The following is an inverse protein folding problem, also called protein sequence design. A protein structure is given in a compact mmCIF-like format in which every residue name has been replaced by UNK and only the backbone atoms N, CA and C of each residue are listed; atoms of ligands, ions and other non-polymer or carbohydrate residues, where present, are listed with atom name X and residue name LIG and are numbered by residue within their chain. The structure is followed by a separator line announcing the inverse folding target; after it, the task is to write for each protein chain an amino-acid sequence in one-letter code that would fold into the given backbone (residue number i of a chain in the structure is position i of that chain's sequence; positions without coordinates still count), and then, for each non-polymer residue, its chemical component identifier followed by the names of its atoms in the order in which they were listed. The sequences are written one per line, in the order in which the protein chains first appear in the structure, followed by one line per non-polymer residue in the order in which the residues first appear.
data_IF_837891977907
#
_entry.id   IF_837891977907
#
_cell.length_a   1.000
_cell.length_b   1.000
_cell.length_c   1.000
_cell.angle_alpha   90.00
_cell.angle_beta   90.00
_cell.angle_gamma   90.00
#
_symmetry.space_group_name_H-M   'P 1'
#
loop_
_entity.id
_entity.type
_entity.pdbx_description
1 polymer ?
#
# COMPACT_ATOMS: atom_id res chain seq x y z
N UNK A 1 2.57 -15.30 -13.17
CA UNK A 1 1.97 -14.33 -13.83
C UNK A 1 0.58 -13.89 -13.79
N UNK A 2 0.51 -12.61 -13.11
CA UNK A 2 -0.94 -12.24 -12.93
C UNK A 2 -1.33 -11.48 -14.04
N UNK A 3 -2.22 -12.08 -15.06
CA UNK A 3 -2.63 -11.13 -16.03
C UNK A 3 -4.20 -10.94 -16.35
N UNK A 4 -4.64 -10.00 -15.33
CA UNK A 4 -6.35 -9.50 -15.17
C UNK A 4 -6.86 -8.51 -16.23
N UNK A 5 -7.84 -8.52 -16.72
CA UNK A 5 -8.59 -7.90 -17.77
C UNK A 5 -8.93 -6.81 -16.67
N UNK A 6 -8.55 -5.13 -17.53
CA UNK A 6 -8.41 -3.80 -16.98
C UNK A 6 -9.79 -3.49 -17.77
N UNK A 7 -10.04 -2.02 -17.91
CA UNK A 7 -10.52 -1.08 -18.28
C UNK A 7 -10.71 -0.97 -19.18
N UNK A 8 -9.22 -0.61 -19.98
CA UNK A 8 -8.70 -0.77 -21.27
C UNK A 8 -9.44 -2.14 -22.33
N UNK A 9 -9.44 -3.22 -21.62
CA UNK A 9 -9.60 -4.86 -21.92
C UNK A 9 -11.46 -4.93 -22.37
N UNK A 10 -12.28 -3.59 -21.95
CA UNK A 10 -13.82 -4.06 -22.46
C UNK A 10 -14.81 -2.93 -22.76
N UNK A 11 -15.87 -2.81 -23.36
CA UNK A 11 -16.24 -1.63 -23.75
C UNK A 11 -17.27 -1.61 -23.21
N UNK A 12 -17.75 -0.61 -22.20
CA UNK A 12 -18.74 0.24 -21.55
C UNK A 12 -19.70 0.66 -21.33
N UNK A 13 -19.97 1.41 -23.45
CA UNK A 13 -20.81 2.36 -23.86
C UNK A 13 -22.06 2.01 -23.54
N UNK A 14 -22.97 2.66 -23.14
CA UNK A 14 -24.28 2.52 -22.47
C UNK A 14 -24.55 1.59 -21.10
N UNK A 15 -23.73 1.51 -20.71
CA UNK A 15 -23.22 -0.27 -19.48
C UNK A 15 -23.56 0.59 -18.30
N UNK A 16 -24.09 0.00 -17.15
CA UNK A 16 -24.09 0.34 -16.17
C UNK A 16 -22.80 -0.06 -15.40
N UNK A 17 -21.67 0.67 -15.04
CA UNK A 17 -20.40 0.40 -14.50
C UNK A 17 -20.24 0.52 -13.03
N UNK A 18 -20.27 -0.45 -12.00
CA UNK A 18 -19.74 -0.11 -10.60
C UNK A 18 -18.58 -0.13 -10.57
N UNK A 19 -18.26 0.65 -10.07
CA UNK A 19 -16.34 1.00 -9.56
C UNK A 19 -16.20 1.02 -7.57
N UNK A 20 -15.32 0.21 -7.48
CA UNK A 20 -15.34 0.09 -6.40
C UNK A 20 -13.75 0.60 -6.18
N UNK A 21 -13.85 2.37 -5.45
CA UNK A 21 -13.11 3.05 -4.91
C UNK A 21 -12.34 2.82 -3.75
N UNK A 22 -11.50 3.42 -3.50
CA UNK A 22 -10.88 3.96 -2.22
C UNK A 22 -10.92 5.23 -1.68
N UNK A 23 -11.69 6.06 -1.25
CA UNK A 23 -12.27 6.84 -1.06
C UNK A 23 -12.34 7.48 1.10
N UNK A 24 -11.58 6.22 1.33
CA UNK A 24 -11.21 6.17 2.84
C UNK A 24 -10.31 7.32 2.98
N UNK A 25 -10.34 8.39 2.95
CA UNK A 25 -9.51 9.61 3.23
C UNK A 25 -10.14 10.68 4.67
N UNK A 26 -8.95 11.04 5.20
CA UNK A 26 -9.11 11.69 6.35
C UNK A 26 -9.91 12.83 6.21
N UNK A 27 -10.65 12.74 7.67
CA UNK A 27 -11.62 14.59 7.85
C UNK A 27 -11.57 14.76 9.25
N UNK A 28 -11.21 16.10 8.63
CA UNK A 28 -11.45 17.12 10.13
C UNK A 28 -12.71 17.99 9.95
N UNK A 29 -13.98 17.93 10.81
CA UNK A 29 -15.21 18.70 10.90
C UNK A 29 -15.55 19.05 9.41
N UNK A 30 -15.87 17.75 8.92
CA UNK A 30 -16.16 17.32 7.75
C UNK A 30 -15.41 17.65 6.28
N UNK A 31 -14.24 18.16 6.75
CA UNK A 31 -13.41 19.09 5.47
C UNK A 31 -12.45 17.78 5.03
N UNK A 32 -12.06 17.43 4.15
CA UNK A 32 -11.23 16.15 3.67
C UNK A 32 -9.83 17.15 3.81
N UNK A 33 -8.61 16.33 4.45
CA UNK A 33 -7.36 17.12 4.82
C UNK A 33 -6.42 16.25 3.92
N UNK A 34 -7.07 15.35 3.46
CA UNK A 34 -5.95 15.02 2.03
C UNK A 34 -6.63 14.06 1.34
N UNK A 35 -6.78 14.42 -0.12
CA UNK A 35 -7.62 13.77 -1.75
C UNK A 35 -6.69 13.58 -2.55
N UNK A 36 -5.46 12.82 -1.89
CA UNK A 36 -4.37 11.84 -2.85
C UNK A 36 -5.27 10.86 -3.21
N UNK A 37 -6.72 10.20 -2.74
CA UNK A 37 -7.14 8.53 -2.96
C UNK A 37 -8.34 9.25 -4.02
N UNK A 38 -8.26 10.54 -4.27
CA UNK A 38 -9.72 10.95 -4.93
C UNK A 38 -8.67 11.20 -6.02
N UNK A 39 -7.86 12.07 -6.34
CA UNK A 39 -7.14 12.53 -7.30
C UNK A 39 -6.37 11.12 -7.94
N UNK A 40 -5.92 9.74 -7.11
CA UNK A 40 -5.89 9.13 -7.79
C UNK A 40 -6.57 7.92 -8.61
N UNK A 41 -8.26 7.89 -8.10
CA UNK A 41 -8.85 7.53 -8.94
C UNK A 41 -9.54 8.56 -10.01
N UNK A 42 -8.77 9.37 -10.14
CA UNK A 42 -9.84 10.06 -11.48
C UNK A 42 -9.39 9.31 -12.79
N UNK A 43 -8.35 9.05 -13.22
CA UNK A 43 -7.67 8.48 -14.50
C UNK A 43 -8.56 7.31 -14.86
N UNK A 44 -9.06 6.27 -13.73
CA UNK A 44 -10.16 5.33 -13.99
C UNK A 44 -11.24 6.04 -14.01
N UNK A 45 -11.82 6.30 -13.45
CA UNK A 45 -13.29 7.17 -13.58
C UNK A 45 -13.51 7.69 -14.41
N UNK A 46 -12.31 8.58 -15.05
CA UNK A 46 -12.35 9.71 -16.73
C UNK A 46 -12.53 8.74 -17.95
N UNK A 47 -11.81 7.27 -17.88
CA UNK A 47 -12.00 6.49 -18.57
C UNK A 47 -13.39 6.29 -19.02
N UNK A 48 -13.77 5.52 -18.07
CA UNK A 48 -14.96 5.17 -17.86
C UNK A 48 -16.35 6.16 -18.48
N UNK A 49 -16.43 7.06 -18.37
CA UNK A 49 -17.23 8.51 -18.29
C UNK A 49 -16.96 8.72 -20.14
N UNK A 50 -15.97 9.11 -20.27
CA UNK A 50 -15.22 9.13 -21.67
C UNK A 50 -15.54 7.83 -23.08
N UNK A 51 -15.56 6.75 -22.53
CA UNK A 51 -16.23 5.47 -23.05
C UNK A 51 -17.52 5.20 -23.19
N UNK A 52 -18.56 6.51 -22.62
CA UNK A 52 -19.83 6.37 -22.62
C UNK A 52 -20.31 5.52 -21.47
N UNK A 53 -20.30 4.80 -20.38
CA UNK A 53 -20.45 4.45 -19.49
C UNK A 53 -21.23 5.01 -18.24
N UNK A 54 -21.85 4.70 -17.63
CA UNK A 54 -23.18 4.90 -16.42
C UNK A 54 -22.37 4.65 -15.92
N UNK A 55 -21.89 5.58 -14.33
CA UNK A 55 -20.27 5.25 -13.33
C UNK A 55 -20.89 5.29 -12.32
N UNK A 56 -20.77 4.20 -11.64
CA UNK A 56 -21.58 4.03 -9.99
C UNK A 56 -20.83 3.97 -9.08
N UNK A 57 -20.06 4.73 -8.52
CA UNK A 57 -18.34 4.51 -7.47
C UNK A 57 -19.36 4.21 -6.28
N UNK A 58 -18.34 3.03 -5.60
CA UNK A 58 -18.72 3.15 -4.28
C UNK A 58 -17.83 3.05 -3.24
N UNK A 59 -17.42 3.26 -1.96
CA UNK A 59 -16.15 2.95 -1.24
C UNK A 59 -16.77 2.83 0.55
N UNK A 60 -15.90 2.29 1.23
CA UNK A 60 -16.12 2.53 2.47
C UNK A 60 -15.30 4.30 3.05
N UNK A 61 -15.95 4.73 4.25
CA UNK A 61 -15.21 5.27 4.94
C UNK A 61 -14.86 5.48 6.11
N UNK A 62 -13.97 5.06 7.09
CA UNK A 62 -13.57 5.23 8.41
C UNK A 62 -14.15 3.69 8.70
N UNK A 63 -14.86 3.63 9.99
CA UNK A 63 -15.65 1.99 10.62
C UNK A 63 -16.78 2.28 11.37
N UNK A 64 -17.22 2.65 10.55
CA UNK A 64 -18.81 2.68 11.28
C UNK A 64 -19.98 1.83 12.11
N UNK A 65 -19.02 -0.09 11.66
CA UNK A 65 -19.45 -0.91 12.54
C UNK A 65 -21.20 -1.13 12.09
N UNK A 66 -21.15 -1.25 11.02
CA UNK A 66 -22.66 -1.46 9.93
C UNK A 66 -24.08 -0.73 10.52
N UNK A 67 -23.69 0.74 10.75
CA UNK A 67 -24.39 1.39 11.44
C UNK A 67 -24.48 2.48 10.15
N UNK A 68 -25.74 3.59 10.35
CA UNK A 68 -25.53 4.86 9.57
C UNK A 68 -24.59 5.99 10.65
N UNK A 69 -23.46 6.47 9.99
CA UNK A 69 -22.80 7.72 11.02
C UNK A 69 -22.42 8.72 10.22
N UNK A 70 -23.70 10.01 10.38
CA UNK A 70 -23.45 11.30 9.43
C UNK A 70 -21.84 11.37 9.51
N UNK A 71 -21.62 11.77 10.16
CA UNK A 71 -19.85 12.09 9.79
C UNK A 71 -19.02 11.20 9.31
N UNK A 72 -19.38 9.93 8.47
CA UNK A 72 -18.61 9.19 8.12
C UNK A 72 -19.32 8.60 6.58
N UNK A 73 -20.39 9.71 6.71
CA UNK A 73 -21.11 9.92 5.21
C UNK A 73 -19.84 10.17 4.12
N UNK A 74 -20.25 9.66 2.58
CA UNK A 74 -19.38 10.15 1.43
C UNK A 74 -19.92 11.48 0.87
N UNK A 75 -20.83 12.34 1.35
CA UNK A 75 -20.99 13.42 0.48
C UNK A 75 -19.94 14.51 0.77
N UNK A 76 -19.17 14.92 1.24
CA UNK A 76 -18.42 15.47 1.01
C UNK A 76 -17.20 14.68 -0.11
N UNK A 77 -17.17 13.77 0.19
CA UNK A 77 -16.50 12.70 -1.33
C UNK A 77 -16.66 13.18 -2.16
N UNK A 78 -18.35 13.36 -2.67
CA UNK A 78 -19.18 13.58 -3.91
C UNK A 78 -19.23 14.73 -4.51
N UNK A 79 -19.02 16.18 -3.40
CA UNK A 79 -18.69 17.43 -3.42
C UNK A 79 -17.61 17.65 -4.16
N UNK A 80 -16.35 16.69 -3.48
CA UNK A 80 -15.01 17.13 -4.13
C UNK A 80 -14.67 16.43 -5.39
N UNK A 81 -15.47 15.21 -5.59
CA UNK A 81 -15.07 14.50 -6.94
C UNK A 81 -15.96 15.64 -7.83
N UNK A 82 -17.01 16.26 -7.96
CA UNK A 82 -17.69 17.54 -8.66
C UNK A 82 -16.48 18.09 -8.94
N UNK A 83 -15.85 18.94 -8.19
CA UNK A 83 -15.07 19.97 -8.54
C UNK A 83 -13.86 19.13 -9.29
N UNK A 84 -13.03 18.33 -8.78
CA UNK A 84 -12.28 17.60 -9.51
C UNK A 84 -12.30 17.05 -11.06
N UNK A 85 -13.72 16.53 -11.32
CA UNK A 85 -14.09 16.32 -12.28
C UNK A 85 -14.48 17.40 -13.37
N UNK A 86 -14.68 18.37 -12.60
CA UNK A 86 -15.50 19.20 -13.32
C UNK A 86 -16.88 18.91 -14.27
N UNK A 87 -17.43 18.11 -13.11
CA UNK A 87 -18.73 17.40 -13.54
C UNK A 87 -19.44 16.54 -12.52
N UNK A 88 -20.75 17.19 -12.59
CA UNK A 88 -21.67 16.62 -11.34
C UNK A 88 -21.45 15.11 -11.21
N UNK A 89 -21.04 14.93 -10.09
CA UNK A 89 -21.40 13.42 -9.10
C UNK A 89 -22.24 13.57 -8.05
N UNK A 90 -23.51 12.68 -8.77
CA UNK A 90 -24.87 12.72 -8.11
C UNK A 90 -24.42 12.15 -6.69
N UNK A 91 -24.32 12.55 -5.41
CA UNK A 91 -24.30 11.70 -4.42
C UNK A 91 -26.25 11.05 -4.31
N UNK A 92 -26.20 9.88 -3.93
CA UNK A 92 -27.35 9.17 -3.33
C UNK A 92 -27.49 8.51 -2.12
N UNK A 93 -27.71 9.17 -1.44
CA UNK A 93 -27.58 8.94 0.01
C UNK A 93 -28.47 7.68 0.41
N UNK A 94 -28.20 6.62 1.22
CA UNK A 94 -29.13 5.64 1.94
C UNK A 94 -28.55 4.93 2.75
N UNK A 95 -29.25 5.08 4.12
CA UNK A 95 -28.87 4.02 5.24
C UNK A 95 -28.48 2.75 4.99
N UNK A 96 -29.04 2.34 4.27
CA UNK A 96 -28.80 0.85 3.85
C UNK A 96 -27.82 0.52 2.68
N UNK A 97 -27.72 1.78 1.71
CA UNK A 97 -26.60 1.80 0.79
C UNK A 97 -26.76 1.30 -0.42
N UNK A 98 -28.37 0.25 -0.47
CA UNK A 98 -28.99 0.02 -2.21
C UNK A 98 -30.40 -0.37 -1.36
N UNK A 99 -30.99 0.80 -2.00
CA UNK A 99 -32.40 0.84 -1.67
C UNK A 99 -33.24 0.98 -3.01
N UNK A 100 -34.43 1.20 -2.83
CA UNK A 100 -35.68 1.16 -4.30
C UNK A 100 -35.14 3.25 -4.79
N UNK A 101 -34.81 3.76 -4.06
CA UNK A 101 -34.29 5.23 -4.10
C UNK A 101 -33.07 5.05 -5.49
N UNK A 102 -32.59 4.13 -4.38
CA UNK A 102 -31.01 3.92 -5.36
C UNK A 102 -31.00 3.30 -6.98
N UNK A 103 -32.07 2.04 -6.79
CA UNK A 103 -32.41 1.82 -7.82
C UNK A 103 -32.84 2.62 -9.03
N UNK A 104 -33.48 3.35 -8.54
CA UNK A 104 -34.16 4.13 -9.46
C UNK A 104 -33.27 5.50 -9.88
N UNK A 105 -32.20 6.17 -9.16
CA UNK A 105 -31.58 6.90 -9.73
C UNK A 105 -30.49 6.26 -10.42
N UNK A 106 -30.32 4.92 -10.49
CA UNK A 106 -29.27 4.04 -11.42
C UNK A 106 -30.27 3.86 -12.85
N UNK A 107 -31.64 3.33 -12.50
CA UNK A 107 -31.88 2.78 -13.94
C UNK A 107 -32.78 4.85 -14.85
N UNK A 108 -32.24 5.82 -13.52
CA UNK A 108 -32.43 7.09 -14.85
C UNK A 108 -31.00 8.02 -15.45
N UNK A 109 -29.89 6.66 -14.86
CA UNK A 109 -28.96 7.50 -15.52
C UNK A 109 -28.30 7.41 -16.86
N UNK A 110 -27.78 8.80 -17.76
CA UNK A 110 -27.46 8.53 -18.72
C UNK A 110 -25.89 8.45 -19.35
N UNK A 111 -25.77 7.71 -20.62
CA UNK A 111 -24.11 7.72 -20.74
C UNK A 111 -23.08 8.76 -20.24
N UNK A 112 -22.37 8.56 -19.31
CA UNK A 112 -21.06 9.48 -19.24
C UNK A 112 -21.73 10.21 -17.63
N UNK A 113 -23.07 9.87 -16.98
CA UNK A 113 -23.35 10.75 -15.57
C UNK A 113 -22.14 9.36 -15.25
N UNK A 114 -22.28 10.03 -13.59
CA UNK A 114 -21.63 9.79 -12.41
C UNK A 114 -22.21 9.92 -11.08
N UNK A 115 -22.75 8.72 -10.58
CA UNK A 115 -23.57 8.41 -8.93
C UNK A 115 -22.15 8.19 -8.17
N UNK A 116 -22.12 8.68 -7.15
CA UNK A 116 -21.64 8.10 -5.43
C UNK A 116 -22.83 7.36 -4.91
N UNK A 117 -22.58 6.65 -4.31
CA UNK A 117 -23.75 5.48 -3.42
C UNK A 117 -23.24 6.22 -1.99
N UNK A 118 -23.83 5.52 -0.76
CA UNK A 118 -23.55 5.74 0.69
C UNK A 118 -22.19 4.85 0.45
N UNK A 119 -21.63 5.40 2.08
CA UNK A 119 -20.92 3.93 2.68
C UNK A 119 -20.94 3.03 2.47
N UNK A 120 -20.56 1.73 2.14
CA UNK A 120 -20.80 0.39 1.85
C UNK A 120 -20.46 -0.44 3.41
N UNK A 121 -19.58 0.69 4.53
CA UNK A 121 -19.54 -0.24 5.51
C UNK A 121 -20.81 0.48 6.35
N UNK A 122 -22.05 1.16 5.95
CA UNK A 122 -23.30 1.10 6.75
C UNK A 122 -23.50 -0.17 6.98
N UNK A 123 -23.43 -1.20 5.88
CA UNK A 123 -23.87 -2.68 6.09
C UNK A 123 -22.93 -3.49 6.74
N UNK A 124 -23.53 -4.02 7.70
CA UNK A 124 -22.77 -4.90 8.23
C UNK A 124 -22.64 -6.10 7.81
N UNK A 125 -23.27 -6.28 6.50
CA UNK A 125 -22.78 -7.65 5.45
C UNK A 125 -21.39 -7.27 4.81
N UNK A 126 -21.17 -6.12 4.58
CA UNK A 126 -19.96 -5.57 3.94
C UNK A 126 -18.73 -6.34 3.91
N UNK A 127 -18.23 -6.25 5.62
CA UNK A 127 -17.01 -6.88 5.96
C UNK A 127 -16.88 -8.41 6.07
N UNK A 128 -18.17 -8.96 6.09
CA UNK A 128 -18.81 -10.13 6.07
C UNK A 128 -18.80 -11.11 5.15
N UNK A 129 -18.74 -9.99 3.65
CA UNK A 129 -18.46 -10.82 2.65
C UNK A 129 -19.97 -11.64 2.29
N UNK A 130 -21.19 -10.89 2.80
CA UNK A 130 -22.45 -11.82 2.74
C UNK A 130 -23.37 -11.86 1.76
N UNK A 131 -24.17 -12.80 1.25
CA UNK A 131 -24.57 -12.68 -0.33
C UNK A 131 -25.33 -11.79 -0.39
N UNK A 132 -26.33 -11.20 0.50
CA UNK A 132 -27.56 -10.49 -0.17
C UNK A 132 -27.05 -9.08 0.11
N UNK A 133 -26.01 -8.63 0.73
CA UNK A 133 -26.03 -7.22 0.24
C UNK A 133 -24.90 -7.30 -1.11
N UNK A 134 -24.34 -8.82 -1.28
CA UNK A 134 -23.07 -8.34 -2.48
C UNK A 134 -24.18 -8.33 -4.16
N UNK A 135 -25.80 -9.25 -4.07
CA UNK A 135 -26.10 -9.03 -4.78
C UNK A 135 -27.35 -8.22 -5.22
N UNK A 136 -27.51 -7.19 -3.99
CA UNK A 136 -27.79 -5.81 -3.83
C UNK A 136 -26.99 -5.03 -4.73
N UNK A 137 -25.26 -5.02 -4.73
CA UNK A 137 -24.25 -3.90 -5.23
C UNK A 137 -24.66 -4.69 -6.54
N UNK A 138 -24.41 -6.02 -7.25
CA UNK A 138 -24.59 -6.55 -8.21
C UNK A 138 -25.91 -6.23 -9.37
N UNK A 139 -26.94 -6.14 -8.94
CA UNK A 139 -28.11 -5.35 -9.39
C UNK A 139 -28.07 -4.32 -9.84
N UNK A 140 -27.04 -3.31 -9.53
CA UNK A 140 -26.79 -2.09 -9.86
C UNK A 140 -25.92 -1.99 -11.41
N UNK A 141 -25.34 -2.68 -11.63
CA UNK A 141 -24.41 -3.04 -12.64
C UNK A 141 -24.60 -3.90 -13.87
N UNK A 142 -23.91 -3.65 -15.18
CA UNK A 142 -23.54 -4.91 -15.73
C UNK A 142 -22.25 -5.15 -15.76
N UNK A 143 -21.52 -4.24 -15.36
CA UNK A 143 -19.70 -4.62 -14.89
C UNK A 143 -19.39 -4.39 -13.92
N UNK A 144 -18.45 -4.81 -13.44
CA UNK A 144 -17.41 -4.11 -12.08
C UNK A 144 -16.16 -3.73 -12.63
N UNK A 145 -15.90 -2.73 -11.65
CA UNK A 145 -14.26 -2.54 -12.09
C UNK A 145 -13.83 -2.03 -10.02
N UNK A 146 -12.95 -2.66 -10.07
CA UNK A 146 -12.34 -2.61 -8.84
C UNK A 146 -10.70 -2.26 -8.87
N UNK A 147 -11.00 -0.75 -8.34
CA UNK A 147 -9.78 -0.14 -8.60
C UNK A 147 -9.64 0.50 -6.90
N UNK A 148 -9.59 -0.10 -6.39
CA UNK A 148 -9.51 -0.02 -4.81
C UNK A 148 -8.01 -1.26 -3.85
N UNK A 149 -7.22 -1.19 -4.10
CA UNK A 149 -5.81 -2.03 -4.00
C UNK A 149 -5.80 -1.93 -1.98
N UNK A 150 -5.92 -0.80 -1.53
CA UNK A 150 -5.86 -0.95 -0.26
C UNK A 150 -6.96 -1.83 0.10
N UNK A 151 -8.18 -2.50 0.12
CA UNK A 151 -8.76 -3.68 0.60
C UNK A 151 -8.56 -4.53 -0.02
N UNK A 152 -7.89 -5.03 -0.92
CA UNK A 152 -8.01 -6.01 -2.51
C UNK A 152 -7.00 -7.45 -1.06
N UNK A 153 -6.63 -7.08 0.02
CA UNK A 153 -6.28 -8.52 0.97
C UNK A 153 -7.17 -8.95 1.54
N UNK A 154 -8.97 -8.16 1.94
CA UNK A 154 -9.66 -8.48 2.20
C UNK A 154 -11.11 -9.03 0.98
N UNK A 155 -11.60 -10.09 1.63
CA UNK A 155 -13.14 -10.02 1.09
C UNK A 155 -14.43 -9.48 1.89
N UNK A 156 -14.34 -8.70 1.17
CA UNK A 156 -16.08 -8.22 1.43
C UNK A 156 -16.58 -7.65 0.27
N UNK A 157 -17.85 -7.29 0.57
CA UNK A 157 -18.81 -7.36 -0.87
C UNK A 157 -18.80 -6.62 -1.81
N UNK A 158 -18.08 -5.27 -1.93
CA UNK A 158 -18.18 -4.58 -2.38
C UNK A 158 -16.45 -4.71 -3.36
N UNK A 159 -15.92 -5.87 -3.25
CA UNK A 159 -14.99 -5.91 -3.90
C UNK A 159 -14.58 -7.54 -4.04
N UNK A 160 -15.12 -8.86 -3.51
CA UNK A 160 -15.34 -10.07 -3.84
C UNK A 160 -16.55 -10.15 -3.89
N UNK A 161 -17.51 -10.26 -2.75
CA UNK A 161 -18.75 -10.57 -3.18
C UNK A 161 -19.98 -10.82 -4.16
N UNK A 162 -19.52 -9.33 -4.80
CA UNK A 162 -20.47 -8.52 -5.96
C UNK A 162 -19.92 -9.11 -6.95
N UNK A 163 -18.21 -9.80 -7.45
CA UNK A 163 -18.34 -10.77 -8.64
C UNK A 163 -18.50 -12.23 -8.72
N UNK A 164 -18.90 -12.79 -7.70
CA UNK A 164 -20.26 -13.74 -7.78
C UNK A 164 -21.34 -13.60 -8.56
N UNK A 165 -21.93 -12.08 -8.78
CA UNK A 165 -23.01 -12.07 -9.33
C UNK A 165 -23.17 -11.00 -10.54
N UNK A 166 -22.13 -10.90 -11.05
CA UNK A 166 -21.59 -10.54 -12.36
C UNK A 166 -20.43 -11.00 -13.16
N UNK A 167 -20.77 -11.13 -14.43
CA UNK A 167 -20.03 -11.47 -15.75
C UNK A 167 -18.89 -11.24 -15.95
N UNK A 168 -18.80 -9.95 -15.90
CA UNK A 168 -17.42 -9.36 -16.25
C UNK A 168 -16.94 -8.44 -14.85
N UNK A 169 -15.64 -9.02 -14.26
CA UNK A 169 -15.14 -7.83 -13.53
C UNK A 169 -14.02 -7.88 -13.85
N UNK A 170 -13.52 -6.48 -14.02
CA UNK A 170 -12.27 -6.15 -14.12
C UNK A 170 -11.33 -5.31 -13.19
N UNK A 171 -9.92 -5.03 -13.39
CA UNK A 171 -10.08 -3.86 -12.86
C UNK A 171 -8.87 -2.44 -13.37
N UNK A 172 -9.07 -1.30 -12.35
CA UNK A 172 -8.87 -0.28 -12.91
C UNK A 172 -7.38 -0.08 -12.59
N UNK A 173 -7.25 0.96 -13.25
CA UNK A 173 -5.53 1.37 -13.74
C UNK A 173 -4.87 2.07 -12.04
N UNK A 174 -4.87 1.87 -11.09
CA UNK A 174 -4.19 1.65 -9.87
C UNK A 174 -4.43 0.72 -9.38
N UNK A 175 -5.53 -0.47 -9.35
CA UNK A 175 -5.07 -1.93 -9.26
C UNK A 175 -4.06 -2.44 -10.13
N UNK A 176 -3.99 -1.89 -11.49
CA UNK A 176 -3.16 -2.42 -12.22
C UNK A 176 -2.10 -2.34 -12.45
N UNK A 177 -1.39 -1.10 -11.76
CA UNK A 177 -0.21 -1.01 -11.54
C UNK A 177 -0.04 -1.34 -10.39
N UNK A 178 -0.23 -1.76 -9.08
CA UNK A 178 0.08 -2.55 -7.92
C UNK A 178 0.06 -3.95 -9.00
N UNK A 179 -0.77 -4.58 -9.15
CA UNK A 179 -0.52 -5.98 -9.70
C UNK A 179 0.98 -5.63 -10.71
N UNK A 180 1.61 -5.00 -11.76
CA UNK A 180 2.70 -4.95 -12.62
C UNK A 180 3.36 -5.15 -11.84
N UNK A 181 3.80 -4.15 -10.90
CA UNK A 181 4.66 -3.85 -9.78
C UNK A 181 4.79 -4.39 -8.74
N UNK A 182 3.78 -4.30 -7.59
CA UNK A 182 4.05 -5.52 -6.80
C UNK A 182 3.69 -6.33 -6.46
N UNK A 183 2.76 -7.08 -7.42
CA UNK A 183 2.72 -8.63 -8.26
C UNK A 183 3.91 -9.30 -8.83
N UNK A 184 3.70 -8.58 -10.13
CA UNK A 184 4.45 -9.12 -11.59
C UNK A 184 6.07 -8.71 -11.96
N UNK A 185 6.56 -7.45 -11.21
CA UNK A 185 7.70 -7.30 -11.23
C UNK A 185 8.33 -7.55 -9.98
N UNK A 186 8.14 -7.87 -8.53
CA UNK A 186 8.61 -8.84 -7.59
C UNK A 186 8.82 -10.29 -8.16
N UNK A 187 7.76 -10.62 -8.20
CA UNK A 187 7.85 -12.10 -9.06
C UNK A 187 8.79 -12.29 -9.87
N UNK A 188 8.44 -12.17 -10.98
CA UNK A 188 9.37 -11.97 -12.18
C UNK A 188 10.45 -10.79 -12.73
N UNK A 189 11.68 -10.28 -11.30
CA UNK A 189 12.31 -9.04 -11.55
C UNK A 189 13.41 -9.26 -12.33
N UNK A 190 13.79 -8.46 -13.63
CA UNK A 190 14.89 -7.85 -13.55
C UNK A 190 16.34 -7.78 -13.00
N UNK A 191 17.11 -8.67 -13.21
CA UNK A 191 17.97 -8.64 -12.01
C UNK A 191 19.55 -7.87 -12.40
N UNK A 192 19.91 -7.76 -11.46
CA UNK A 192 19.98 -7.68 -10.07
C UNK A 192 18.78 -7.20 -9.54
N UNK A 193 18.08 -7.92 -8.58
CA UNK A 193 17.01 -7.87 -7.66
C UNK A 193 17.66 -7.51 -5.98
N UNK A 194 17.35 -6.13 -5.61
CA UNK A 194 17.53 -5.60 -4.43
C UNK A 194 16.19 -5.32 -3.66
N UNK A 195 15.99 -6.27 -2.48
CA UNK A 195 14.75 -5.81 -1.44
C UNK A 195 15.55 -5.14 -0.30
N UNK A 196 14.87 -3.83 0.16
CA UNK A 196 15.04 -3.07 1.28
C UNK A 196 14.46 -3.05 2.57
N UNK A 197 14.34 -4.00 3.45
CA UNK A 197 13.47 -3.78 4.81
C UNK A 197 13.56 -3.06 5.93
N UNK A 198 13.10 -2.22 6.25
CA UNK A 198 13.09 -1.73 7.00
C UNK A 198 11.82 -1.49 8.27
N UNK A 199 11.89 -0.93 9.34
CA UNK A 199 10.53 -0.91 10.41
C UNK A 199 10.81 -1.13 11.74
N UNK A 200 10.51 -1.34 12.91
CA UNK A 200 10.42 -1.54 14.31
C UNK A 200 10.63 -2.71 14.46
N UNK A 201 9.88 -3.75 14.11
CA UNK A 201 9.94 -5.19 14.60
C UNK A 201 10.28 -6.15 13.43
N UNK A 202 11.07 -6.98 13.41
CA UNK A 202 11.14 -8.36 12.78
C UNK A 202 9.94 -9.04 13.00
N UNK A 203 9.24 -9.67 13.80
CA UNK A 203 8.11 -10.49 13.82
C UNK A 203 7.08 -10.11 12.94
N UNK A 204 6.73 -8.43 12.73
CA UNK A 204 5.79 -7.96 11.19
C UNK A 204 6.15 -8.33 10.16
N UNK A 205 7.98 -8.84 9.56
CA UNK A 205 8.45 -9.12 7.86
C UNK A 205 8.75 -10.02 8.36
N UNK A 206 8.24 -11.02 9.39
CA UNK A 206 9.16 -12.71 9.19
C UNK A 206 8.56 -13.51 7.53
N UNK A 207 7.21 -12.90 7.74
CA UNK A 207 6.60 -13.21 6.01
C UNK A 207 7.44 -13.11 4.33
N UNK A 208 7.82 -11.52 4.53
CA UNK A 208 7.76 -10.90 3.72
C UNK A 208 9.44 -11.51 3.47
N UNK A 209 10.13 -11.67 4.62
CA UNK A 209 11.69 -11.59 4.11
C UNK A 209 11.85 -12.85 3.91
N UNK A 210 11.07 -14.11 4.32
CA UNK A 210 11.02 -15.77 3.86
C UNK A 210 10.55 -15.70 2.24
N UNK A 211 9.76 -14.91 1.57
CA UNK A 211 9.15 -14.92 0.94
C UNK A 211 10.46 -13.93 -0.31
N UNK A 212 10.74 -12.77 -0.26
CA UNK A 212 11.92 -12.37 -0.61
C UNK A 212 13.36 -12.99 -0.71
N UNK A 213 13.83 -14.08 0.57
CA UNK A 213 14.94 -14.88 0.15
C UNK A 213 14.91 -15.69 -1.06
N UNK A 214 13.80 -16.15 -1.03
CA UNK A 214 13.53 -16.92 -2.92
C UNK A 214 13.58 -15.94 -3.75
N UNK A 215 13.88 -14.84 -3.86
CA UNK A 215 13.65 -14.20 -5.16
C UNK A 215 14.71 -12.94 -5.24
N UNK A 216 15.33 -12.50 -4.39
CA UNK A 216 16.38 -11.53 -3.92
C UNK A 216 17.52 -11.98 -4.54
N UNK A 217 18.89 -11.00 -5.49
CA UNK A 217 20.28 -11.12 -4.75
C UNK A 217 20.88 -10.97 -3.92
N UNK A 218 19.95 -9.70 -3.36
CA UNK A 218 20.22 -8.93 -2.14
C UNK A 218 19.23 -8.42 -1.28
N UNK A 219 19.10 -8.53 -0.30
CA UNK A 219 18.16 -8.48 0.76
C UNK A 219 19.24 -7.54 1.94
N UNK A 220 18.56 -6.34 2.31
CA UNK A 220 19.09 -5.25 3.06
C UNK A 220 18.21 -5.15 3.98
N UNK A 221 18.53 -4.92 4.94
CA UNK A 221 18.04 -5.04 6.68
C UNK A 221 18.29 -3.71 7.35
N UNK A 222 17.58 -2.52 7.81
CA UNK A 222 17.68 -1.29 8.07
C UNK A 222 16.84 -1.28 9.53
N UNK A 223 16.65 -0.35 9.68
CA UNK A 223 15.49 0.36 10.83
C UNK A 223 15.53 -0.55 12.35
N UNK A 224 14.46 -0.38 13.25
CA UNK A 224 14.61 -0.79 14.89
C UNK A 224 14.88 -2.58 14.72
N UNK A 225 14.40 -3.50 13.62
CA UNK A 225 13.99 -4.42 13.51
C UNK A 225 15.66 -4.93 13.42
N UNK A 226 16.40 -3.86 12.97
CA UNK A 226 18.43 -4.49 13.03
C UNK A 226 19.04 -4.93 13.79
N UNK A 227 18.53 -4.07 15.22
CA UNK A 227 18.92 -4.04 16.22
C UNK A 227 18.68 -5.72 17.31
N UNK A 228 17.50 -6.65 16.60
CA UNK A 228 17.13 -7.58 17.01
C UNK A 228 18.16 -8.75 16.44
N UNK A 229 19.28 -8.16 15.16
CA UNK A 229 20.13 -8.91 14.53
C UNK A 229 20.86 -8.97 14.84
N UNK A 230 21.17 -7.32 15.58
CA UNK A 230 23.06 -7.11 16.48
C UNK A 230 22.85 -8.12 17.46
N UNK A 231 21.62 -8.10 18.25
CA UNK A 231 21.94 -8.79 19.50
C UNK A 231 21.95 -9.72 19.20
N UNK A 232 21.19 -11.00 18.38
CA UNK A 232 21.57 -11.79 17.98
C UNK A 232 23.16 -12.60 17.84
N UNK A 233 23.96 -11.55 17.11
CA UNK A 233 25.14 -11.64 16.51
C UNK A 233 26.05 -11.57 17.85
N UNK A 234 25.70 -11.61 19.09
CA UNK A 234 25.85 -10.86 20.26
C UNK A 234 26.53 -9.72 20.86
N UNK A 235 25.65 -8.80 20.12
CA UNK A 235 26.39 -7.19 19.73
C UNK A 235 25.43 -6.48 20.81
N UNK A 236 26.18 -5.41 21.42
CA UNK A 236 25.40 -4.33 22.40
C UNK A 236 24.52 -3.51 22.05
N UNK A 237 23.59 -3.31 22.20
CA UNK A 237 22.74 -2.51 21.67
C UNK A 237 21.74 -1.39 22.79
N UNK A 238 22.43 -1.36 23.61
CA UNK A 238 21.57 -0.66 24.56
C UNK A 238 20.27 -0.57 24.82
N UNK A 239 19.46 0.66 24.70
CA UNK A 239 18.40 1.00 25.06
C UNK A 239 17.27 0.63 23.66
N UNK A 240 17.74 -0.16 22.86
CA UNK A 240 17.44 0.21 21.21
C UNK A 240 16.43 -0.86 21.07
N UNK A 241 15.30 -1.05 20.09
CA UNK A 241 14.11 -1.80 20.16
C UNK A 241 14.81 -3.19 19.36
N UNK A 242 14.35 -4.23 20.42
CA UNK A 242 14.61 -5.57 20.50
C UNK A 242 13.41 -6.46 20.53
N UNK A 243 13.12 -7.40 19.88
CA UNK A 243 12.29 -8.46 20.08
C UNK A 243 13.40 -9.57 20.46
N UNK A 244 13.09 -10.37 21.72
CA UNK A 244 14.12 -10.96 22.23
C UNK A 244 13.89 -12.69 22.01
N UNK A 245 12.12 -12.80 21.59
CA UNK A 245 11.69 -13.64 21.26
C UNK A 245 12.39 -14.00 19.69
N UNK A 246 12.97 -13.13 19.30
CA UNK A 246 12.88 -13.91 17.76
C UNK A 246 14.32 -13.71 17.34
N UNK A 247 15.56 -13.47 18.32
CA UNK A 247 16.53 -13.91 18.76
C UNK A 247 17.07 -14.95 17.47
N UNK A 248 16.88 -16.03 17.57
CA UNK A 248 16.90 -17.17 17.04
C UNK A 248 16.74 -17.45 15.56
N UNK A 249 15.12 -16.89 15.76
CA UNK A 249 14.99 -16.43 13.66
C UNK A 249 15.86 -15.47 13.32
N UNK A 250 16.17 -14.78 13.88
CA UNK A 250 17.47 -13.76 13.17
C UNK A 250 18.47 -14.45 12.78
N UNK A 251 18.75 -15.13 13.48
CA UNK A 251 20.33 -16.12 13.24
C UNK A 251 19.80 -17.28 12.12
N UNK A 252 18.53 -17.46 12.10
CA UNK A 252 18.01 -18.73 10.93
C UNK A 252 18.22 -17.90 9.87
N UNK A 253 17.73 -16.90 9.68
CA UNK A 253 17.10 -16.20 8.45
C UNK A 253 19.14 -15.89 7.57
N UNK A 254 19.89 -15.09 8.41
CA UNK A 254 21.10 -15.14 8.02
C UNK A 254 21.20 -16.61 7.32
N UNK A 255 21.75 -17.39 8.03
CA UNK A 255 22.24 -18.75 7.93
C UNK A 255 21.44 -19.26 6.36
N UNK A 256 20.26 -19.02 6.13
CA UNK A 256 19.31 -19.07 5.15
C UNK A 256 19.39 -18.22 4.00
N UNK A 257 19.80 -17.45 3.82
CA UNK A 257 20.29 -16.43 3.23
C UNK A 257 21.33 -16.60 2.68
N UNK A 258 22.19 -17.01 3.49
CA UNK A 258 24.08 -17.66 2.89
C UNK A 258 23.53 -19.13 2.42
N UNK A 259 22.97 -20.15 2.87
CA UNK A 259 22.19 -21.46 1.80
C UNK A 259 21.77 -20.69 0.67
N UNK A 260 20.98 -20.18 0.33
CA UNK A 260 20.21 -19.76 -1.06
C UNK A 260 20.90 -18.52 -1.49
N UNK A 261 22.74 -18.13 -1.42
CA UNK A 261 23.71 -17.29 -2.15
C UNK A 261 22.93 -16.10 -2.26
N UNK A 262 21.91 -15.37 -1.06
CA UNK A 262 21.75 -14.37 -1.33
C UNK A 262 22.19 -13.18 -0.44
N UNK A 263 22.86 -12.37 -0.55
CA UNK A 263 23.72 -11.66 0.12
C UNK A 263 22.88 -10.45 0.93
N UNK A 264 23.04 -10.94 2.18
CA UNK A 264 22.34 -10.14 3.38
C UNK A 264 22.82 -8.80 3.91
N UNK A 265 22.53 -7.63 3.97
CA UNK A 265 23.36 -6.45 4.43
C UNK A 265 22.55 -5.79 5.74
N UNK A 266 23.44 -6.18 6.98
CA UNK A 266 23.03 -5.64 8.58
C UNK A 266 23.66 -3.91 8.16
N UNK A 267 23.17 -3.31 8.85
CA UNK A 267 24.21 -2.51 8.99
C UNK A 267 25.49 -2.84 10.53
N UNK A 268 26.40 -1.55 9.83
CA UNK A 268 27.58 -2.06 10.63
C UNK A 268 28.41 -0.84 11.11
N UNK A 269 27.38 -0.05 11.48
CA UNK A 269 26.81 1.52 11.99
C UNK A 269 25.96 2.12 12.64
N UNK A 270 25.61 2.89 13.64
CA UNK A 270 24.38 3.47 13.77
C UNK A 270 24.73 4.50 14.18
N UNK A 271 23.59 5.79 14.36
CA UNK A 271 23.40 6.47 14.76
C UNK A 271 22.20 6.86 16.03
N UNK A 272 22.80 6.73 16.83
CA UNK A 272 22.51 6.77 18.03
C UNK A 272 22.26 8.27 18.57
N UNK A 273 20.87 7.66 19.83
CA UNK A 273 20.78 9.07 20.61
C UNK A 273 20.41 8.58 22.11
N UNK A 274 20.66 9.85 22.81
CA UNK A 274 20.79 9.33 24.37
C UNK A 274 19.75 9.39 25.03
N UNK A 275 18.07 10.00 23.98
CA UNK A 275 17.22 10.42 24.22
C UNK A 275 16.14 10.16 23.09
N UNK A 276 15.17 9.63 22.96
CA UNK A 276 13.88 9.61 22.22
C UNK A 276 13.53 11.27 21.35
N UNK A 277 14.87 11.71 20.65
CA UNK A 277 14.43 13.49 21.02
C UNK A 277 15.16 13.74 19.51
N UNK A 278 15.00 14.35 18.38
CA UNK A 278 15.76 15.43 17.81
C UNK A 278 16.70 16.11 18.12
N UNK A 279 16.82 16.74 19.36
CA UNK A 279 17.42 17.78 19.99
C UNK A 279 18.41 16.72 21.20
N UNK A 280 18.43 15.36 21.04
CA UNK A 280 19.19 14.79 21.84
C UNK A 280 20.84 14.84 21.65
N UNK A 281 21.65 14.38 22.56
CA UNK A 281 23.05 14.18 22.06
C UNK A 281 22.92 12.93 21.42
N UNK A 282 23.80 13.18 20.04
CA UNK A 282 24.10 12.15 19.00
C UNK A 282 25.12 11.61 18.46
N UNK A 283 25.76 10.16 18.73
CA UNK A 283 27.03 9.68 18.02
C UNK A 283 26.73 8.68 17.28
N UNK A 284 27.70 8.27 16.05
CA UNK A 284 27.47 7.02 14.97
C UNK A 284 28.68 6.05 16.01
N UNK A 285 27.85 4.67 16.17
CA UNK A 285 29.21 3.81 16.97
C UNK A 285 29.20 2.83 15.89
N UNK A 286 29.74 1.94 15.82
CA UNK A 286 29.78 0.34 15.30
C UNK A 286 28.71 -0.20 15.88
N UNK A 287 28.20 -1.23 14.43
CA UNK A 287 27.23 -2.17 15.51
C UNK A 287 27.73 -3.12 16.45
N UNK A 288 26.78 -3.01 17.34
CA UNK A 288 27.07 -4.11 18.41
C UNK A 288 27.80 -3.13 19.64
N UNK A 289 27.89 -1.70 19.68
CA UNK A 289 28.67 -0.94 20.39
C UNK A 289 27.59 0.44 20.78
N UNK A 290 26.53 -0.55 21.04
CA UNK A 290 26.04 1.12 21.70
C UNK A 290 25.56 0.80 23.28
N UNK A 291 26.49 2.00 24.21
CA UNK A 291 26.11 2.35 25.55
C UNK A 291 25.29 1.73 25.74
N UNK A 292 24.75 1.52 26.95
CA UNK A 292 23.63 1.58 27.71
C UNK A 292 23.11 3.03 28.00
N UNK A 293 21.96 3.44 28.41
CA UNK A 293 21.24 4.88 28.12
C UNK A 293 21.14 5.36 26.84
N UNK A 294 21.84 4.91 25.77
CA UNK A 294 21.79 4.98 24.14
C UNK A 294 20.83 4.09 23.55
N UNK A 295 20.08 4.60 22.54
CA UNK A 295 19.46 3.91 21.89
C UNK A 295 19.88 4.24 20.41
N UNK A 296 19.60 3.30 19.18
CA UNK A 296 19.81 3.34 17.57
C UNK A 296 18.77 3.69 17.36
N UNK A 297 18.70 5.22 16.78
CA UNK A 297 17.63 5.92 15.96
C UNK A 297 18.07 5.71 14.41
N UNK A 298 18.91 5.81 13.75
CA UNK A 298 19.03 5.61 12.05
C UNK A 298 19.87 4.49 11.71
N UNK A 299 20.78 4.45 10.69
CA UNK A 299 21.67 3.96 10.20
C UNK A 299 22.98 4.83 10.41
N UNK A 300 24.25 4.31 10.67
CA UNK A 300 25.59 5.65 10.60
C UNK A 300 25.38 5.38 8.94
N UNK A 301 26.63 6.73 8.69
CA UNK A 301 27.29 7.13 7.12
C UNK A 301 27.92 5.68 6.84
N UNK A 302 28.43 4.69 7.10
CA UNK A 302 29.80 3.69 6.62
C UNK A 302 28.60 2.84 6.53
N UNK A 303 27.12 2.81 6.79
CA UNK A 303 26.12 1.99 6.15
C UNK A 303 25.58 2.30 4.97
N UNK A 304 25.22 3.93 5.57
CA UNK A 304 24.40 4.77 4.11
C UNK A 304 25.22 4.21 2.97
N UNK A 305 26.66 4.22 3.27
CA UNK A 305 27.50 4.14 1.45
C UNK A 305 27.48 2.42 1.33
N UNK A 306 27.24 2.12 1.91
CA UNK A 306 26.82 0.44 1.76
C UNK A 306 25.83 -0.13 0.96
N UNK A 307 24.35 0.71 1.62
CA UNK A 307 23.50 0.41 1.06
C UNK A 307 23.33 0.84 0.18
N UNK A 308 23.93 2.18 -0.28
CA UNK A 308 23.77 3.20 -1.78
C UNK A 308 24.44 1.79 -2.91
N UNK A 309 25.66 1.62 -2.56
CA UNK A 309 26.48 1.29 -3.66
C UNK A 309 25.80 -0.16 -3.91
N UNK A 310 25.28 -0.65 -2.84
CA UNK A 310 24.09 -2.36 -3.23
C UNK A 310 23.33 -1.89 -4.23
N UNK A 311 22.36 -0.68 -4.00
CA UNK A 311 21.70 -0.41 -4.93
C UNK A 311 22.20 0.41 -6.37
N UNK A 312 22.82 0.52 -6.64
CA UNK A 312 23.67 1.41 -7.61
C UNK A 312 23.01 0.56 -8.97
N UNK A 313 23.30 -1.19 -9.28
CA UNK A 313 23.56 -1.23 -10.54
C UNK A 313 22.19 -2.16 -10.58
N UNK A 314 21.49 -2.03 -9.41
CA UNK A 314 20.23 -2.97 -9.45
C UNK A 314 19.29 -2.59 -10.47
N UNK A 315 18.34 -3.79 -11.14
CA UNK A 315 17.34 -3.43 -12.33
C UNK A 315 16.06 -3.46 -11.77
N UNK A 316 15.84 -3.79 -10.37
CA UNK A 316 14.83 -4.21 -9.52
C UNK A 316 14.93 -3.52 -8.36
N UNK A 317 14.23 -2.89 -7.96
CA UNK A 317 14.30 -2.48 -6.09
C UNK A 317 12.87 -2.49 -5.65
N UNK A 318 12.71 -3.39 -4.62
CA UNK A 318 11.55 -3.34 -3.48
C UNK A 318 11.89 -2.39 -2.13
N UNK A 319 11.63 -1.46 -2.10
CA UNK A 319 11.84 -0.95 -0.73
C UNK A 319 10.07 -0.66 0.20
N UNK A 320 10.75 -1.68 1.38
CA UNK A 320 9.11 -1.33 2.47
C UNK A 320 9.50 -1.04 3.69
N UNK A 321 9.75 -0.33 4.72
CA UNK A 321 10.00 -0.06 6.09
C UNK A 321 11.24 0.91 6.08
N UNK A 322 11.32 2.35 6.51
CA UNK A 322 11.97 3.23 6.55
C UNK A 322 13.65 2.77 7.07
N UNK A 323 14.55 3.55 7.32
CA UNK A 323 16.09 3.04 7.96
C UNK A 323 16.04 3.63 9.41
N UNK A 324 15.31 4.34 9.64
CA UNK A 324 15.21 5.07 10.77
C UNK A 324 13.99 6.25 11.05
N UNK A 325 14.09 6.83 12.37
CA UNK A 325 13.17 7.89 12.80
C UNK A 325 12.82 9.12 12.16
N UNK A 326 12.64 8.69 10.75
CA UNK A 326 12.94 9.63 10.01
C UNK A 326 12.16 10.88 10.02
N UNK A 327 11.05 11.18 10.94
CA UNK A 327 9.97 11.95 11.60
C UNK A 327 11.32 13.12 11.97
N UNK A 328 11.84 12.67 12.90
CA UNK A 328 13.33 13.30 13.27
C UNK A 328 14.52 14.12 12.21
N UNK A 329 14.59 14.70 11.54
CA UNK A 329 15.31 15.34 10.95
C UNK A 329 16.50 14.80 11.09
N UNK A 330 17.32 14.69 12.22
CA UNK A 330 18.41 14.10 12.85
C UNK A 330 18.71 12.94 12.50
N UNK A 331 17.83 11.54 12.39
CA UNK A 331 17.73 10.77 12.11
C UNK A 331 16.96 10.15 10.93
N UNK A 332 16.75 11.33 10.26
CA UNK A 332 16.53 10.91 8.64
C UNK A 332 17.48 10.43 7.46
N UNK A 333 18.73 10.58 8.15
CA UNK A 333 19.87 10.45 7.05
C UNK A 333 20.03 9.73 6.00
N UNK A 334 20.09 8.54 7.03
CA UNK A 334 19.55 6.63 6.32
C UNK A 334 18.95 6.65 5.40
N UNK A 335 17.45 6.84 5.71
CA UNK A 335 16.21 7.03 4.97
C UNK A 335 16.40 7.92 3.53
N UNK A 336 16.77 9.16 3.85
CA UNK A 336 17.24 10.16 2.94
C UNK A 336 18.09 9.66 1.51
N UNK A 337 19.38 9.52 2.28
CA UNK A 337 20.42 8.18 1.21
C UNK A 337 19.97 7.66 0.50
N UNK A 338 19.08 6.48 1.23
CA UNK A 338 18.57 5.54 0.34
C UNK A 338 17.33 5.84 -0.51
N UNK A 339 16.64 6.67 0.12
CA UNK A 339 15.91 7.16 -1.04
C UNK A 339 16.26 8.33 -1.93
N UNK A 340 17.53 9.13 -2.28
CA UNK A 340 18.52 9.68 -3.09
C UNK A 340 18.91 8.55 -4.11
N UNK A 341 19.53 7.32 -3.87
CA UNK A 341 20.31 6.45 -4.40
C UNK A 341 18.72 5.73 -5.42
N UNK A 342 18.02 5.40 -4.87
CA UNK A 342 16.68 5.02 -5.65
C UNK A 342 16.67 6.26 -6.35
N UNK A 343 16.38 7.29 -6.70
CA UNK A 343 16.15 8.44 -7.51
C UNK A 343 17.04 8.72 -8.73
N UNK A 344 18.11 8.03 -8.25
CA UNK A 344 19.58 8.19 -8.99
C UNK A 344 19.75 6.90 -10.18
N UNK A 345 19.03 5.96 -9.49
CA UNK A 345 19.34 4.56 -10.56
C UNK A 345 18.17 4.66 -11.43
N UNK A 346 18.49 3.42 -12.54
CA UNK A 346 17.82 3.28 -13.62
C UNK A 346 16.91 1.93 -13.16
N UNK A 347 16.99 1.64 -12.01
CA UNK A 347 16.02 0.59 -11.75
C UNK A 347 14.68 0.95 -11.70
N UNK A 348 14.39 -0.35 -12.00
CA UNK A 348 12.58 -0.06 -11.30
C UNK A 348 12.57 0.06 -9.88
N UNK A 349 12.05 0.84 -9.35
CA UNK A 349 11.64 1.30 -7.91
C UNK A 349 10.51 0.93 -7.46
N UNK A 350 10.40 0.41 -6.63
CA UNK A 350 8.65 -0.17 -6.44
C UNK A 350 8.67 0.44 -4.49
N UNK A 351 8.11 0.94 -4.10
CA UNK A 351 7.79 1.72 -2.42
C UNK A 351 6.40 0.85 -2.07
N UNK A 352 6.91 -0.16 -1.07
CA UNK A 352 5.89 -0.45 -0.57
C UNK A 352 5.58 -0.22 1.09
N UNK A 353 4.27 -0.09 1.26
CA UNK A 353 3.95 0.58 2.91
C UNK A 353 3.85 2.10 2.74
N UNK A 354 2.87 2.56 3.84
CA UNK A 354 2.94 3.62 4.16
C UNK A 354 3.74 4.59 4.72
N UNK A 355 4.83 4.16 5.37
CA UNK A 355 5.25 4.81 6.09
C UNK A 355 6.95 5.36 5.30
N UNK A 356 7.21 4.13 4.08
CA UNK A 356 7.97 4.04 3.20
C UNK A 356 7.49 5.32 2.13
N UNK A 357 6.25 5.16 1.50
CA UNK A 357 5.77 5.86 1.00
C UNK A 357 5.67 7.71 1.78
N UNK A 358 5.66 7.54 2.70
CA UNK A 358 5.13 8.71 3.56
C UNK A 358 6.90 9.45 3.80
N UNK A 359 7.32 8.95 3.81
CA UNK A 359 9.37 9.04 3.77
C UNK A 359 9.78 9.82 2.80
N UNK A 360 9.47 8.75 1.26
CA UNK A 360 9.83 9.46 -0.07
C UNK A 360 9.15 10.88 -0.25
N UNK A 361 7.96 10.52 0.16
CA UNK A 361 7.01 11.89 -0.76
C UNK A 361 7.84 13.24 0.70
N UNK A 362 7.50 12.98 1.74
CA UNK A 362 8.34 13.89 2.83
C UNK A 362 9.64 14.56 2.15
N UNK A 363 10.58 13.61 2.12
CA UNK A 363 11.95 13.92 1.29
C UNK A 363 12.34 14.54 0.17
N UNK A 364 10.74 14.50 -0.66
CA UNK A 364 10.98 14.90 -2.26
C UNK A 364 11.59 13.96 -2.92
N UNK A 365 11.48 12.81 -3.02
CA UNK A 365 11.66 12.09 -4.00
C UNK A 365 10.94 10.98 -4.46
N UNK A 366 9.62 11.30 -3.99
CA UNK A 366 7.91 10.24 -4.50
C UNK A 366 8.35 10.22 -5.84
N UNK A 367 8.25 11.44 -6.72
CA UNK A 367 8.34 11.74 -8.18
C UNK A 367 9.39 11.10 -8.77
N UNK A 368 10.72 10.83 -8.23
CA UNK A 368 11.46 9.81 -8.89
C UNK A 368 11.21 8.19 -9.15
N UNK A 369 10.35 7.71 -7.99
CA UNK A 369 9.96 6.60 -8.04
C UNK A 369 9.09 5.58 -8.90
N UNK A 370 9.05 4.41 -9.29
CA UNK A 370 8.75 3.90 -10.42
C UNK A 370 7.14 4.00 -10.30
N UNK A 371 7.06 3.45 -9.10
CA UNK A 371 5.73 2.60 -8.40
C UNK A 371 5.78 3.38 -7.13
N UNK A 372 5.14 3.55 -6.21
CA UNK A 372 4.29 4.23 -4.58
C UNK A 372 3.24 3.45 -4.52
N UNK A 373 2.96 2.31 -3.53
CA UNK A 373 2.19 1.29 -3.47
C UNK A 373 1.16 2.27 -2.56
N UNK A 374 -0.04 2.55 -2.97
CA UNK A 374 -1.08 3.21 -1.89
C UNK A 374 -1.60 2.32 -1.00
N UNK A 375 -1.10 0.26 -1.10
CA UNK A 375 -2.09 -0.34 -0.14
C UNK A 375 -1.93 -0.98 1.00
N UNK A 376 -0.88 0.15 1.08
CA UNK A 376 -0.55 -0.22 3.35
C UNK A 376 -0.47 -1.89 3.19
N UNK A 377 -1.69 -2.49 4.29
CA UNK A 377 -1.44 -4.19 4.76
C UNK A 377 -1.74 -4.62 3.50
N UNK A 378 -2.47 -4.56 2.29
CA UNK A 378 -2.65 -4.94 0.88
C UNK A 378 -1.48 -5.26 0.19
N UNK A 379 0.21 -4.33 0.21
CA UNK A 379 1.22 -4.25 -0.31
C UNK A 379 2.34 -5.26 0.35
N UNK A 380 2.21 -5.48 1.39
CA UNK A 380 2.58 -5.97 2.46
C UNK A 380 2.39 -7.55 2.26
N UNK A 381 0.89 -8.41 2.19
CA UNK A 381 0.92 -8.98 1.61
C UNK A 381 0.78 -9.73 0.19
N UNK A 382 0.85 -8.73 -0.33
CA UNK A 382 1.61 -9.11 -1.77
C UNK A 382 2.84 -9.39 -1.72
N UNK A 383 3.79 -8.61 -0.59
CA UNK A 383 5.10 -9.19 -0.43
C UNK A 383 5.38 -10.31 0.08
N UNK A 384 4.36 -10.66 0.91
CA UNK A 384 4.62 -12.23 1.50
C UNK A 384 4.66 -13.33 0.51
N UNK A 385 3.70 -12.78 -0.22
CA UNK A 385 3.86 -13.73 -1.86
C UNK A 385 1.68 -14.42 -1.75
N UNK A 386 1.55 -13.64 -1.09
CA UNK A 386 -0.07 -14.12 -0.63
C UNK A 386 -0.72 -13.93 -1.82
N UNK A 387 -2.15 -14.74 -2.43
CA UNK A 387 -3.06 -14.35 -2.87
C UNK A 387 -3.95 -12.68 -2.08
N UNK A 388 -4.19 -11.99 -3.19
CA UNK A 388 -4.81 -11.49 -2.81
C UNK A 388 -6.35 -11.19 -3.31
N UNK A 389 -7.72 -11.40 -2.28
CA UNK A 389 -8.77 -11.61 -2.60
C UNK A 389 -9.32 -10.83 -3.48
N UNK A 390 -9.31 -9.68 -3.51
CA UNK A 390 -9.82 -8.50 -4.48
C UNK A 390 -9.53 -8.94 -5.58
N UNK A 391 -8.14 -8.98 -6.05
CA UNK A 391 -7.18 -9.45 -7.39
C UNK A 391 -7.87 -10.51 -7.84
N UNK A 392 -7.84 -11.61 -7.12
CA UNK A 392 -8.62 -12.91 -7.34
C UNK A 392 -9.81 -12.86 -8.14
N UNK A 393 -10.59 -12.46 -7.42
CA UNK A 393 -11.66 -12.08 -7.95
C UNK A 393 -12.28 -11.52 -9.49
N UNK A 394 -11.35 -10.89 -9.78
CA UNK A 394 -11.18 -10.39 -11.18
C UNK A 394 -11.10 -11.15 -12.09
N UNK A 395 -11.43 -10.72 -13.66
CA UNK A 395 -11.59 -12.25 -14.59
C UNK A 395 -10.08 -11.97 -15.08
N UNK A 396 -9.46 -13.15 -15.18
CA UNK A 396 -8.08 -13.33 -15.78
C UNK A 396 -8.35 -13.08 -17.81
N UNK A 397 -7.27 -12.77 -18.25
CA UNK A 397 -7.26 -12.57 -20.24
C UNK A 397 -7.51 -13.70 -20.31
#
# INVERSE_FOLDING_TARGET
MLNKNSVDDINVKGQRVLVRCDFNVPLQDGKITDENRLVAALPTIKKLIADGGKVILCSHLGKPKGEPKPELSLAPVAKRLTELLGQEVKFVPSPVVVDDTVKAAVADMKDGEIILLENTRYRAEETKNGDEFSKELASLCDVFVNDAFGTAHRAHCSNVGVTKYVDTAVVGYLMQKEIDFLGNAVNNPERPFVAILGGAKVSSKISVINNLLDKVDTLIIGGGMSYTFSKALGGNIGNSLCEDDYLQYALDMLKKAEEKGVKLLLPVDNRIGDDFSNDCNIQIVKRGCIPDGWEGMDIGTETEKIFCDAVKDAKTVVWNGPMGCFEMPNFAHGTEAVAKALAETDATTIIGGGDSAAAVNILGYGDKMTHISTGGGASLEFLEGKELPGVAAANDK
#
